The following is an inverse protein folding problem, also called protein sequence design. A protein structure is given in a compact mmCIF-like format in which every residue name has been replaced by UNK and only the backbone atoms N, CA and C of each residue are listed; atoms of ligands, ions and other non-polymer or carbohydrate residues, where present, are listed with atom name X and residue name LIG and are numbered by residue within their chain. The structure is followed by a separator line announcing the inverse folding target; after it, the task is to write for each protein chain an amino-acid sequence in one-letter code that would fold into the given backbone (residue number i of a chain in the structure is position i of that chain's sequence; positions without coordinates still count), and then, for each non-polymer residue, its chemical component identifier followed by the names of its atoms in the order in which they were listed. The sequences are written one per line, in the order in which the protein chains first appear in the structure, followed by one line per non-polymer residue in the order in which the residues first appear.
data_IF_963979957632
#
_entry.id   IF_963979957632
#
_cell.length_a   1.000
_cell.length_b   1.000
_cell.length_c   1.000
_cell.angle_alpha   90.00
_cell.angle_beta   90.00
_cell.angle_gamma   90.00
#
_symmetry.space_group_name_H-M   'P 1'
#
loop_
_entity.id
_entity.type
_entity.pdbx_description
1 polymer ?
#
# COMPACT_ATOMS: atom_id res chain seq x y z
N UNK A 1 -37.84 15.96 -75.29
CA UNK A 1 -36.09 16.57 -74.39
C UNK A 1 -36.82 16.05 -73.27
N UNK A 2 -36.42 14.97 -72.46
CA UNK A 2 -36.47 14.98 -70.90
C UNK A 2 -35.06 14.64 -71.01
N UNK A 3 -34.37 15.84 -69.37
CA UNK A 3 -32.79 15.46 -69.16
C UNK A 3 -33.35 14.53 -68.21
N UNK A 4 -33.00 13.68 -67.39
CA UNK A 4 -33.02 12.55 -66.84
C UNK A 4 -31.96 13.21 -65.79
N UNK A 5 -32.15 14.24 -64.36
CA UNK A 5 -31.09 14.80 -63.17
C UNK A 5 -30.51 13.55 -62.62
N UNK A 6 -29.15 12.97 -63.07
CA UNK A 6 -28.42 12.28 -62.15
C UNK A 6 -28.20 12.59 -60.76
N UNK A 7 -28.22 11.99 -60.06
CA UNK A 7 -28.27 12.56 -58.54
C UNK A 7 -26.81 13.01 -57.90
N UNK A 8 -27.51 14.59 -57.49
CA UNK A 8 -26.51 15.17 -56.94
C UNK A 8 -25.98 14.55 -55.94
N UNK A 9 -24.94 14.24 -55.99
CA UNK A 9 -23.39 13.85 -55.38
C UNK A 9 -23.24 15.01 -54.52
N UNK A 10 -23.85 14.91 -53.36
CA UNK A 10 -23.58 16.37 -52.68
C UNK A 10 -22.06 15.88 -52.30
N UNK A 11 -21.04 16.51 -52.38
CA UNK A 11 -19.55 16.76 -51.71
C UNK A 11 -19.88 16.93 -49.93
N UNK A 12 -19.42 15.64 -49.47
CA UNK A 12 -19.26 16.22 -48.09
C UNK A 12 -18.42 17.57 -47.36
N UNK A 13 -18.38 18.51 -47.00
CA UNK A 13 -18.12 19.46 -46.45
C UNK A 13 -17.01 19.35 -45.53
N UNK A 14 -17.54 18.56 -44.45
CA UNK A 14 -16.94 18.28 -43.04
C UNK A 14 -16.12 17.34 -43.24
N UNK A 15 -15.07 16.85 -42.54
CA UNK A 15 -14.11 16.29 -41.97
C UNK A 15 -14.87 14.88 -41.20
N UNK A 16 -14.42 13.96 -41.68
CA UNK A 16 -15.15 12.68 -41.14
C UNK A 16 -14.24 12.27 -39.80
N UNK A 17 -15.20 11.54 -39.29
CA UNK A 17 -14.11 11.08 -37.45
C UNK A 17 -12.75 10.41 -38.11
N UNK A 18 -12.27 9.97 -38.88
CA UNK A 18 -11.46 9.04 -39.33
C UNK A 18 -9.98 10.42 -39.28
N UNK A 19 -10.69 10.66 -40.55
CA UNK A 19 -9.51 11.75 -40.77
C UNK A 19 -9.38 13.18 -39.46
N UNK A 20 -10.50 12.93 -38.74
CA UNK A 20 -10.55 14.29 -37.91
C UNK A 20 -9.15 13.86 -37.09
N UNK A 21 -9.56 12.17 -36.84
CA UNK A 21 -8.59 11.59 -35.68
C UNK A 21 -7.36 12.03 -35.80
N UNK A 22 -6.73 12.07 -36.83
CA UNK A 22 -5.09 12.42 -37.83
C UNK A 22 -4.76 13.84 -37.19
N UNK A 23 -5.70 15.11 -36.93
CA UNK A 23 -5.55 16.15 -36.83
C UNK A 23 -5.78 16.27 -34.98
N UNK A 24 -5.94 15.33 -33.85
CA UNK A 24 -6.30 15.52 -32.84
C UNK A 24 -5.03 14.86 -32.21
N UNK A 25 -5.06 15.49 -30.40
CA UNK A 25 -3.57 14.29 -29.78
C UNK A 25 -4.27 13.82 -28.98
N UNK A 26 -4.10 12.66 -28.14
CA UNK A 26 -4.37 12.18 -27.14
C UNK A 26 -3.73 11.97 -26.59
N UNK A 27 -4.51 11.95 -25.23
CA UNK A 27 -4.30 12.03 -23.67
C UNK A 27 -3.71 10.80 -23.06
N UNK A 28 -2.31 10.88 -23.06
CA UNK A 28 -1.87 9.69 -22.51
C UNK A 28 -2.09 9.76 -20.52
N UNK A 29 -2.33 8.45 -20.35
CA UNK A 29 -1.92 8.44 -18.66
C UNK A 29 -0.76 7.99 -18.43
N UNK A 30 -0.27 8.58 -17.23
CA UNK A 30 1.15 7.76 -16.66
C UNK A 30 0.86 6.08 -16.54
N UNK A 31 2.17 5.68 -16.69
CA UNK A 31 2.15 4.09 -16.44
C UNK A 31 1.54 3.55 -15.11
N UNK A 32 0.42 2.57 -15.26
CA UNK A 32 -0.22 2.30 -14.00
C UNK A 32 0.69 0.52 -13.87
N UNK A 33 1.29 0.86 -12.74
CA UNK A 33 1.37 -0.56 -12.08
C UNK A 33 0.79 -1.32 -11.17
N UNK A 34 0.20 -2.52 -12.01
CA UNK A 34 -0.63 -3.55 -11.10
C UNK A 34 -0.19 -4.15 -9.77
N UNK A 35 1.21 -4.07 -9.43
CA UNK A 35 1.26 -4.70 -8.13
C UNK A 35 0.84 -3.84 -7.11
N UNK A 36 0.05 -2.15 -7.25
CA UNK A 36 -0.04 -1.07 -6.26
C UNK A 36 -1.59 -1.94 -5.68
N UNK A 37 -0.78 -1.96 -4.23
CA UNK A 37 -2.11 -2.32 -3.51
C UNK A 37 -2.23 -1.47 -2.62
N UNK A 38 -3.43 -1.20 -1.60
CA UNK A 38 -3.86 0.06 -0.47
C UNK A 38 -2.73 0.24 0.35
N UNK A 39 -1.51 -0.51 0.55
CA UNK A 39 -0.70 -0.73 2.03
C UNK A 39 -1.79 -0.39 3.50
N UNK A 40 -3.26 -0.96 3.25
CA UNK A 40 -3.90 -0.42 4.36
C UNK A 40 -2.92 -0.66 6.16
N UNK A 41 -2.40 -1.32 6.00
CA UNK A 41 -1.66 -2.11 7.61
C UNK A 41 -0.71 -1.31 7.90
N UNK A 42 0.60 -1.04 6.52
CA UNK A 42 1.38 0.70 6.56
C UNK A 42 0.93 1.58 6.90
N UNK A 43 -0.21 2.02 6.74
CA UNK A 43 -0.96 3.33 7.14
C UNK A 43 -1.62 3.47 8.47
N UNK A 44 -1.63 2.22 9.11
CA UNK A 44 -2.89 2.04 10.65
C UNK A 44 -1.48 2.13 11.45
N UNK A 45 -0.41 1.20 10.89
CA UNK A 45 1.00 1.44 12.35
C UNK A 45 1.03 2.34 13.11
N UNK A 46 0.84 2.44 14.55
CA UNK A 46 1.64 3.68 14.94
C UNK A 46 3.50 4.00 14.60
N UNK A 47 3.87 4.46 13.44
CA UNK A 47 4.73 4.59 13.35
C UNK A 47 5.72 5.50 14.45
N UNK A 48 6.64 5.58 15.09
CA UNK A 48 7.48 5.83 16.23
C UNK A 48 8.83 6.23 15.65
N UNK A 49 8.97 7.57 15.73
CA UNK A 49 10.24 7.91 15.06
C UNK A 49 11.58 7.43 15.98
N UNK A 50 12.67 6.95 15.40
CA UNK A 50 13.98 6.73 16.71
C UNK A 50 15.26 7.58 16.21
N UNK A 51 15.53 8.33 17.01
CA UNK A 51 16.76 8.69 16.80
C UNK A 51 17.73 7.45 17.13
N UNK A 52 19.05 7.67 15.57
CA UNK A 52 19.39 6.57 16.12
C UNK A 52 19.19 5.30 15.69
N UNK A 53 18.43 4.89 15.43
CA UNK A 53 17.74 3.50 14.38
C UNK A 53 17.10 2.43 15.52
N UNK A 54 17.93 2.63 16.77
CA UNK A 54 17.74 1.62 17.84
C UNK A 54 16.36 1.87 18.17
N UNK A 55 15.76 1.30 18.79
CA UNK A 55 14.20 0.93 19.54
C UNK A 55 14.59 -0.41 20.55
N UNK A 56 14.39 0.05 22.08
CA UNK A 56 14.96 -0.75 22.52
C UNK A 56 13.06 -0.82 24.06
N UNK A 57 12.88 -1.81 23.82
CA UNK A 57 11.32 -2.09 24.97
C UNK A 57 11.87 -3.03 26.21
N UNK A 58 11.63 -2.02 27.31
CA UNK A 58 11.52 -2.39 28.46
C UNK A 58 10.80 -3.40 29.02
N UNK A 59 10.79 -4.63 29.14
CA UNK A 59 10.10 -5.38 29.57
C UNK A 59 10.13 -5.20 31.21
N UNK A 60 8.96 -5.35 31.65
CA UNK A 60 8.86 -5.58 33.54
C UNK A 60 8.36 -7.58 33.45
N UNK A 61 9.28 -7.75 34.46
CA UNK A 61 8.47 -9.19 34.95
C UNK A 61 7.82 -8.76 36.49
N UNK A 62 6.41 -9.10 36.41
CA UNK A 62 5.65 -9.17 37.76
C UNK A 62 5.83 -10.27 37.86
N UNK A 63 5.74 -11.05 38.86
CA UNK A 63 5.60 -12.15 39.78
C UNK A 63 4.82 -11.59 40.74
N UNK A 64 3.58 -12.35 41.04
CA UNK A 64 3.40 -12.61 42.09
C UNK A 64 3.51 -12.95 43.05
N UNK A 65 3.89 -11.99 44.43
CA UNK A 65 4.51 -12.31 45.49
C UNK A 65 3.72 -13.30 46.23
N UNK A 66 3.70 -14.94 46.35
CA UNK A 66 3.49 -15.20 47.64
C UNK A 66 3.61 -15.41 48.63
N UNK A 67 4.23 -16.15 49.65
CA UNK A 67 4.71 -15.70 51.01
C UNK A 67 5.35 -14.56 51.48
N UNK A 68 5.85 -13.86 50.72
CA UNK A 68 6.78 -12.65 50.70
C UNK A 68 8.27 -13.32 50.79
N UNK A 69 8.27 -14.20 50.22
CA UNK A 69 9.88 -15.18 50.02
C UNK A 69 10.31 -15.31 48.79
N UNK A 70 11.72 -15.03 48.12
CA UNK A 70 12.20 -15.79 47.20
C UNK A 70 12.70 -17.03 47.14
N UNK A 71 12.37 -17.84 46.16
CA UNK A 71 12.99 -19.32 46.47
C UNK A 71 14.12 -19.02 45.06
N UNK A 72 15.36 -19.30 45.51
CA UNK A 72 16.38 -19.76 44.21
C UNK A 72 17.08 -21.17 43.79
N UNK A 73 16.51 -21.75 42.76
CA UNK A 73 17.51 -23.08 42.51
C UNK A 73 19.04 -22.34 41.87
N UNK A 74 19.96 -23.09 42.69
CA UNK A 74 20.95 -23.33 42.12
C UNK A 74 21.65 -24.38 41.61
N UNK A 75 21.98 -24.33 40.32
CA UNK A 75 22.39 -25.46 39.27
C UNK A 75 23.61 -25.38 38.73
N UNK A 76 24.90 -25.68 39.60
CA UNK A 76 26.12 -25.38 39.54
C UNK A 76 26.29 -24.21 39.97
N UNK A 77 27.09 -23.01 38.89
CA UNK A 77 27.02 -21.65 39.17
C UNK A 77 25.61 -21.10 38.35
N UNK A 78 24.55 -21.53 38.28
CA UNK A 78 23.57 -20.81 37.79
C UNK A 78 22.74 -20.58 38.48
N UNK A 79 22.62 -19.52 39.16
CA UNK A 79 21.26 -19.44 39.59
C UNK A 79 19.96 -18.85 39.26
N UNK A 80 18.90 -19.40 39.57
CA UNK A 80 17.75 -19.25 38.71
C UNK A 80 16.52 -18.66 39.53
N UNK A 81 15.70 -18.11 39.55
CA UNK A 81 14.54 -17.33 40.71
C UNK A 81 13.46 -18.45 39.85
N UNK A 82 12.58 -18.84 40.95
CA UNK A 82 11.71 -20.28 40.30
C UNK A 82 10.60 -19.43 40.56
N UNK A 83 9.77 -19.21 39.62
CA UNK A 83 8.49 -18.21 39.27
C UNK A 83 7.85 -19.61 39.78
N UNK A 84 7.14 -19.48 40.83
CA UNK A 84 5.85 -20.25 41.39
C UNK A 84 6.38 -20.50 43.15
N UNK A 85 5.42 -19.39 43.60
CA UNK A 85 4.44 -19.42 44.83
C UNK A 85 3.38 -18.33 44.71
#
# INVERSE_FOLDING_TARGET
MSVEAGPENRAQQSLGTAAARNLTSTTKSVPQMQEITSRWLLRMLPWVQVQGGTYRVNRRLSYSVGDGRITFVQTGERVAVIPAE
#
